data_IF_656259955940
#
_entry.id   IF_656259955940
#
_cell.length_a   1.000
_cell.length_b   1.000
_cell.length_c   1.000
_cell.angle_alpha   90.00
_cell.angle_beta   90.00
_cell.angle_gamma   90.00
#
_symmetry.space_group_name_H-M   'P 1'
#
loop_
_entity.id
_entity.type
_entity.pdbx_description
1 polymer ?
#
# COMPACT_ATOMS: atom_id res chain seq x y z
N UNK A 1 8.19 -4.54 -5.42
CA UNK A 1 7.19 -3.75 -6.70
C UNK A 1 7.18 -2.97 -7.07
N UNK A 2 7.21 -1.81 -7.98
CA UNK A 2 6.82 -0.42 -7.74
C UNK A 2 5.07 -0.25 -7.50
N UNK A 3 4.50 0.04 -6.69
CA UNK A 3 3.18 0.18 -6.33
C UNK A 3 2.42 1.41 -7.17
N UNK A 4 1.89 1.38 -7.74
CA UNK A 4 0.68 2.41 -8.97
C UNK A 4 -0.41 2.74 -8.21
N UNK A 5 -0.81 2.42 -6.61
CA UNK A 5 -1.99 3.07 -6.22
C UNK A 5 -1.34 3.14 -4.69
N UNK A 6 -0.64 2.62 -3.90
CA UNK A 6 -0.19 2.74 -2.95
C UNK A 6 1.54 3.21 -2.34
N UNK A 7 1.76 3.77 -1.76
CA UNK A 7 3.01 4.64 -1.32
C UNK A 7 3.06 3.57 -0.01
N UNK A 8 3.99 3.42 -0.08
CA UNK A 8 5.07 2.70 1.12
C UNK A 8 5.80 2.59 1.60
N UNK A 9 5.88 3.05 3.18
CA UNK A 9 7.06 3.37 3.58
C UNK A 9 7.22 2.69 5.20
N UNK A 10 8.25 2.31 5.12
CA UNK A 10 8.83 1.50 6.50
C UNK A 10 9.43 2.77 7.40
N UNK A 11 9.31 2.70 8.70
CA UNK A 11 9.91 4.13 9.57
C UNK A 11 10.01 3.10 10.56
N UNK A 12 11.67 3.23 10.66
CA UNK A 12 12.46 3.24 11.48
C UNK A 12 12.11 2.50 13.04
N UNK A 13 10.85 3.07 13.80
CA UNK A 13 10.24 2.93 15.06
C UNK A 13 8.97 1.82 14.92
N UNK A 14 9.21 0.89 13.95
CA UNK A 14 8.35 -0.60 13.24
C UNK A 14 7.17 0.22 12.78
N UNK A 15 6.82 1.11 12.65
CA UNK A 15 5.53 1.33 12.27
C UNK A 15 5.39 1.91 10.71
N UNK A 16 4.65 0.73 9.66
CA UNK A 16 4.46 1.43 8.52
C UNK A 16 3.37 2.29 8.01
N UNK A 17 3.73 2.85 7.45
CA UNK A 17 2.62 3.92 6.54
C UNK A 17 2.14 3.84 5.04
N UNK A 18 0.87 3.60 5.01
CA UNK A 18 0.86 3.10 3.53
C UNK A 18 -0.61 4.14 3.37
N UNK A 19 -0.20 4.50 2.38
CA UNK A 19 -1.01 6.31 1.53
C UNK A 19 -1.33 5.51 -0.07
N UNK A 20 -2.75 5.01 0.48
CA UNK A 20 -3.27 5.22 -1.35
C UNK A 20 -3.64 6.27 -1.81
N UNK A 21 -2.73 5.99 -2.75
CA UNK A 21 -2.57 7.85 -3.79
C UNK A 21 -3.43 7.53 -5.39
N UNK A 22 -4.68 7.29 -4.80
CA UNK A 22 -5.56 6.84 -6.11
C UNK A 22 -6.91 8.05 -6.10
N UNK A 23 -5.98 9.49 -6.32
CA UNK A 23 -7.07 10.78 -6.81
C UNK A 23 -8.42 10.62 -7.75
N UNK A 24 -8.02 10.30 -8.84
CA UNK A 24 -8.58 9.71 -10.18
C UNK A 24 -10.29 8.99 -9.51
N UNK A 25 -10.19 8.19 -8.62
CA UNK A 25 -11.02 7.49 -8.19
C UNK A 25 -11.73 7.52 -7.22
N UNK A 26 -10.82 8.54 -6.36
CA UNK A 26 -11.54 8.69 -4.51
C UNK A 26 -11.44 7.74 -3.84
N UNK A 27 -10.29 7.46 -3.96
CA UNK A 27 -9.83 5.95 -3.45
C UNK A 27 -10.79 4.82 -3.63
N UNK A 28 -11.13 4.50 -4.04
CA UNK A 28 -11.93 3.37 -4.80
C UNK A 28 -11.27 2.65 -4.60
N UNK A 29 -11.17 1.61 -3.89
CA UNK A 29 -10.62 0.10 -3.73
C UNK A 29 -10.73 -0.76 -4.96
N UNK A 30 -10.06 -1.01 -6.07
CA UNK A 30 -10.15 -2.18 -7.09
C UNK A 30 -9.27 -3.09 -6.86
N UNK A 31 -8.78 -4.42 -7.20
CA UNK A 31 -8.41 -5.09 -7.40
C UNK A 31 -6.89 -5.30 -7.22
N UNK A 32 -6.42 -4.77 -7.93
CA UNK A 32 -5.02 -4.33 -8.00
C UNK A 32 -4.88 -3.77 -6.89
N UNK A 33 -5.24 -2.78 -5.99
CA UNK A 33 -5.38 -2.12 -4.59
C UNK A 33 -5.05 -2.80 -4.14
N UNK A 34 -6.02 -4.31 -3.56
CA UNK A 34 -6.06 -4.75 -2.53
C UNK A 34 -4.92 -6.17 -2.99
N UNK A 35 -4.71 -6.48 -3.94
CA UNK A 35 -3.00 -6.99 -4.59
C UNK A 35 -2.00 -6.72 -3.73
N UNK A 36 -1.77 -5.13 -4.30
CA UNK A 36 -1.14 -4.48 -3.42
C UNK A 36 -0.77 -4.68 -2.16
N UNK A 37 -2.10 -4.25 -1.63
CA UNK A 37 -1.69 -3.93 0.09
C UNK A 37 -1.26 -5.35 0.74
N UNK A 38 -2.22 -6.67 -0.15
CA UNK A 38 -1.86 -7.78 0.27
C UNK A 38 -0.11 -8.18 0.41
N UNK A 39 0.18 -7.55 -0.48
CA UNK A 39 2.27 -7.93 -0.64
C UNK A 39 2.48 -6.98 0.39
N UNK A 40 2.30 -5.82 0.33
CA UNK A 40 2.25 -4.68 1.76
C UNK A 40 2.33 -5.24 2.81
N UNK A 41 1.25 -5.85 3.14
CA UNK A 41 0.91 -6.44 4.70
C UNK A 41 2.09 -7.70 4.84
N UNK A 42 2.09 -8.93 3.87
CA UNK A 42 3.19 -9.69 3.63
C UNK A 42 4.76 -9.20 4.13
N UNK A 43 4.70 -8.02 3.06
CA UNK A 43 6.05 -7.60 3.24
C UNK A 43 6.46 -6.94 4.81
N UNK A 44 5.53 -6.66 5.78
CA UNK A 44 5.81 -6.25 6.82
C UNK A 44 5.46 -7.41 8.13
N UNK A 45 5.20 -8.57 7.26
CA UNK A 45 5.09 -9.53 8.55
C UNK A 45 6.31 -10.67 8.32
N UNK A 46 7.13 -9.92 7.54
CA UNK A 46 8.58 -10.88 7.61
C UNK A 46 9.61 -9.44 8.22
#
# INVERSE_FOLDING_TARGET
MEYQNILFEKKENGVAVVTFNRPKALNALNRATLEELADVIENIKK
#
